data_IF_627770685385
#
_entry.id   IF_627770685385
#
_cell.length_a   1.000
_cell.length_b   1.000
_cell.length_c   1.000
_cell.angle_alpha   90.00
_cell.angle_beta   90.00
_cell.angle_gamma   90.00
#
_symmetry.space_group_name_H-M   'P 1'
#
loop_
_entity.id
_entity.type
_entity.pdbx_description
1 polymer ?
#
# COMPACT_ATOMS: atom_id res chain seq x y z
N UNK A 1 15.30 2.27 -41.58
CA UNK A 1 16.70 1.99 -42.50
C UNK A 1 15.66 0.96 -43.65
N UNK A 2 15.44 -0.54 -42.87
CA UNK A 2 15.05 -1.57 -43.96
C UNK A 2 13.77 -1.09 -44.49
N UNK A 3 13.11 -0.25 -44.49
CA UNK A 3 11.48 0.19 -44.92
C UNK A 3 11.89 0.92 -46.42
N UNK A 4 12.81 1.59 -45.91
CA UNK A 4 13.39 2.89 -47.22
C UNK A 4 13.87 2.09 -48.53
N UNK A 5 14.49 0.58 -48.09
CA UNK A 5 14.88 0.24 -49.19
C UNK A 5 14.25 -0.71 -50.04
N UNK A 6 13.27 -0.93 -49.41
CA UNK A 6 12.47 -1.75 -49.67
C UNK A 6 11.21 -1.09 -50.62
N UNK A 7 10.99 0.06 -50.45
CA UNK A 7 10.35 0.99 -51.38
C UNK A 7 10.91 1.46 -52.60
N UNK A 8 12.08 1.45 -52.84
CA UNK A 8 13.00 1.84 -54.08
C UNK A 8 12.94 1.31 -54.62
N UNK A 9 12.85 -0.07 -54.18
CA UNK A 9 13.13 -1.35 -56.22
C UNK A 9 11.55 -1.53 -56.19
N UNK A 10 10.65 -0.86 -55.85
CA UNK A 10 9.05 -1.20 -56.50
C UNK A 10 9.11 -0.09 -57.34
N UNK A 11 9.72 1.34 -57.84
CA UNK A 11 9.75 1.69 -58.65
C UNK A 11 10.82 1.74 -59.82
N UNK A 12 11.53 0.43 -60.14
CA UNK A 12 12.51 0.65 -61.62
C UNK A 12 12.32 -0.60 -62.18
N UNK A 13 11.05 -0.96 -62.09
CA UNK A 13 11.02 -2.44 -62.59
C UNK A 13 9.49 -2.94 -63.48
N UNK A 14 8.85 -2.06 -64.38
CA UNK A 14 7.95 -2.34 -64.91
C UNK A 14 7.32 -3.60 -65.42
N UNK A 15 7.60 -4.87 -64.98
CA UNK A 15 6.85 -6.38 -65.40
C UNK A 15 7.03 -7.49 -64.80
N UNK A 16 7.49 -6.74 -63.11
CA UNK A 16 6.75 -8.03 -61.83
C UNK A 16 6.78 -7.11 -60.65
N UNK A 17 5.50 -6.71 -60.39
CA UNK A 17 5.41 -6.39 -58.81
C UNK A 17 5.19 -7.48 -57.67
N UNK A 18 6.36 -8.45 -57.88
CA UNK A 18 6.57 -9.16 -57.27
C UNK A 18 7.43 -8.84 -55.70
N UNK A 19 6.82 -8.40 -54.95
CA UNK A 19 6.98 -7.68 -53.62
C UNK A 19 7.35 -8.76 -52.91
N UNK A 20 8.78 -9.09 -52.67
CA UNK A 20 9.48 -10.03 -52.32
C UNK A 20 8.70 -10.58 -50.53
N UNK A 21 8.07 -11.99 -51.18
CA UNK A 21 7.15 -12.19 -50.17
C UNK A 21 7.97 -12.51 -48.91
N UNK A 22 9.49 -12.58 -48.98
CA UNK A 22 10.79 -12.81 -47.84
C UNK A 22 10.71 -11.41 -47.09
N UNK A 23 10.91 -10.17 -47.68
CA UNK A 23 10.73 -9.15 -46.81
C UNK A 23 9.63 -9.05 -45.96
N UNK A 24 8.18 -9.09 -46.54
CA UNK A 24 6.90 -9.18 -45.97
C UNK A 24 7.25 -10.13 -44.61
N UNK A 25 7.68 -11.11 -45.00
CA UNK A 25 7.60 -12.00 -43.71
C UNK A 25 8.92 -12.18 -42.55
N UNK A 26 9.36 -11.54 -43.13
CA UNK A 26 10.98 -11.28 -42.34
C UNK A 26 10.64 -9.98 -41.50
N UNK A 27 10.06 -8.79 -42.22
CA UNK A 27 9.31 -7.60 -41.23
C UNK A 27 8.05 -8.05 -40.28
N UNK A 28 7.37 -9.36 -40.49
CA UNK A 28 6.74 -9.81 -39.69
C UNK A 28 6.93 -10.40 -38.41
N UNK A 29 8.21 -11.15 -38.94
CA UNK A 29 8.64 -12.17 -37.81
C UNK A 29 9.75 -10.77 -37.06
N UNK A 30 10.41 -10.14 -37.93
CA UNK A 30 10.62 -9.04 -36.56
C UNK A 30 10.07 -8.24 -35.97
N UNK A 31 8.81 -7.78 -36.46
CA UNK A 31 7.85 -7.56 -35.39
C UNK A 31 6.80 -8.15 -34.29
N UNK A 32 7.16 -9.82 -34.82
CA UNK A 32 6.76 -10.76 -33.52
C UNK A 32 8.27 -10.68 -32.78
N UNK A 33 9.03 -10.82 -32.78
CA UNK A 33 10.06 -10.65 -31.93
C UNK A 33 10.19 -9.94 -31.24
N UNK A 34 9.84 -8.52 -31.70
CA UNK A 34 10.03 -7.07 -31.08
C UNK A 34 8.98 -7.43 -29.92
N UNK A 35 8.24 -7.59 -30.19
CA UNK A 35 6.86 -7.67 -29.52
C UNK A 35 6.99 -8.86 -28.09
N UNK A 36 7.42 -10.10 -28.67
CA UNK A 36 7.73 -11.08 -27.63
C UNK A 36 9.14 -10.61 -26.55
N UNK A 37 10.19 -9.95 -27.36
CA UNK A 37 11.56 -9.03 -26.23
C UNK A 37 11.12 -8.03 -26.00
N UNK A 38 9.83 -7.37 -26.07
CA UNK A 38 9.47 -6.03 -25.46
C UNK A 38 8.23 -6.64 -24.04
N UNK A 39 7.64 -7.60 -23.98
CA UNK A 39 7.23 -8.81 -23.12
C UNK A 39 7.97 -9.26 -22.29
N UNK A 40 8.51 -9.91 -22.66
CA UNK A 40 9.83 -10.59 -21.83
C UNK A 40 10.85 -9.78 -21.20
N UNK A 41 10.77 -8.39 -21.89
CA UNK A 41 11.82 -6.98 -21.11
C UNK A 41 11.00 -6.78 -20.19
N UNK A 42 9.84 -6.25 -20.31
CA UNK A 42 8.96 -5.78 -19.12
C UNK A 42 8.38 -6.92 -18.17
N UNK A 43 9.09 -8.27 -18.28
CA UNK A 43 8.30 -9.16 -17.91
C UNK A 43 9.49 -9.55 -16.59
N UNK A 44 10.77 -9.19 -17.17
CA UNK A 44 12.16 -9.03 -16.38
C UNK A 44 12.24 -7.74 -15.55
N UNK A 45 12.30 -6.63 -16.19
CA UNK A 45 12.30 -5.34 -15.63
C UNK A 45 11.01 -5.06 -13.91
N UNK A 46 9.70 -5.79 -14.63
CA UNK A 46 9.09 -5.78 -13.73
C UNK A 46 9.22 -6.51 -12.72
N UNK A 47 10.05 -7.62 -12.83
CA UNK A 47 10.37 -8.36 -11.76
C UNK A 47 11.41 -7.90 -10.23
N UNK A 48 12.19 -7.01 -10.59
CA UNK A 48 13.45 -6.09 -9.64
C UNK A 48 13.61 -5.17 -9.67
N UNK A 49 12.62 -3.79 -9.28
CA UNK A 49 13.34 -2.45 -9.75
C UNK A 49 14.24 -2.29 -8.35
N UNK A 50 16.00 -2.15 -8.94
CA UNK A 50 16.84 -2.68 -8.36
C UNK A 50 17.42 -1.76 -7.13
N UNK A 51 16.23 -0.95 -6.69
CA UNK A 51 16.70 -0.34 -5.34
C UNK A 51 16.69 -1.53 -3.77
N UNK A 52 15.42 -1.98 -4.06
CA UNK A 52 15.17 -3.17 -3.01
C UNK A 52 15.75 -4.24 -2.95
N UNK A 53 16.13 -5.33 -3.61
CA UNK A 53 17.25 -6.08 -3.96
C UNK A 53 18.43 -5.66 -3.68
N UNK A 54 19.30 -4.09 -4.29
CA UNK A 54 20.11 -3.59 -3.62
C UNK A 54 20.13 -3.26 -2.17
N UNK A 55 19.56 -3.23 -1.56
CA UNK A 55 19.06 -2.64 -0.62
C UNK A 55 18.97 -3.61 0.31
N UNK A 56 18.58 -4.99 -0.20
CA UNK A 56 18.82 -6.43 0.55
C UNK A 56 20.06 -6.66 0.56
N UNK A 57 21.01 -6.45 -0.41
CA UNK A 57 21.93 -7.19 -0.83
C UNK A 57 23.34 -6.92 0.38
N UNK A 58 22.57 -5.28 0.10
CA UNK A 58 23.56 -4.73 0.84
C UNK A 58 23.47 -4.63 2.53
N UNK A 59 22.09 -4.96 3.08
CA UNK A 59 21.83 -5.44 4.18
C UNK A 59 22.47 -6.69 4.48
N UNK A 60 22.17 -7.59 3.85
CA UNK A 60 22.93 -8.78 4.23
C UNK A 60 23.86 -9.32 3.78
N UNK A 61 25.31 -7.99 2.94
CA UNK A 61 26.53 -8.05 3.17
C UNK A 61 26.86 -7.54 4.57
N UNK A 62 26.71 -6.17 4.87
CA UNK A 62 26.39 -5.63 6.19
C UNK A 62 25.85 -6.66 7.13
N UNK A 63 25.28 -7.70 7.86
CA UNK A 63 25.08 -8.14 8.66
C UNK A 63 26.05 -9.30 8.68
N UNK A 64 26.61 -9.70 7.48
CA UNK A 64 27.67 -10.88 7.57
C UNK A 64 29.11 -10.28 8.35
N UNK A 65 29.17 -9.43 7.52
CA UNK A 65 30.32 -8.35 7.82
C UNK A 65 30.34 -8.00 9.67
N UNK A 66 28.62 -7.61 10.44
CA UNK A 66 29.13 -7.27 11.57
C UNK A 66 29.43 -9.21 12.21
N UNK A 67 28.84 -10.01 11.84
CA UNK A 67 28.92 -11.46 12.64
C UNK A 67 30.96 -11.50 12.28
N UNK A 68 31.48 -10.58 11.34
CA UNK A 68 32.93 -10.96 11.10
C UNK A 68 34.07 -9.97 12.04
N UNK A 69 33.47 -8.66 12.19
CA UNK A 69 34.29 -8.14 12.66
C UNK A 69 33.83 -7.81 13.96
N UNK A 70 32.39 -8.20 14.91
CA UNK A 70 32.03 -8.06 16.00
C UNK A 70 31.53 -9.61 16.35
N UNK A 71 32.30 -10.70 16.40
CA UNK A 71 32.12 -11.86 16.65
C UNK A 71 31.48 -12.12 17.92
N UNK A 72 31.95 -11.65 19.10
CA UNK A 72 31.31 -11.75 20.65
C UNK A 72 29.76 -11.09 21.01
N UNK A 73 29.39 -11.99 20.92
CA UNK A 73 27.89 -11.66 21.46
C UNK A 73 28.01 -11.34 23.17
N UNK A 74 26.89 -10.35 23.36
CA UNK A 74 27.17 -9.54 24.93
C UNK A 74 26.39 -10.94 25.33
N UNK A 75 26.32 -11.86 26.47
CA UNK A 75 25.92 -12.84 27.01
C UNK A 75 24.40 -12.91 26.21
N UNK A 76 24.62 -14.18 25.61
CA UNK A 76 22.84 -14.54 24.82
C UNK A 76 22.35 -15.59 25.14
N UNK A 77 22.72 -15.98 26.42
CA UNK A 77 22.31 -17.14 27.18
C UNK A 77 20.85 -17.07 28.18
N UNK A 78 21.08 -15.67 28.22
CA UNK A 78 20.20 -15.41 30.26
C UNK A 78 18.73 -15.57 29.52
N UNK A 79 17.88 -16.40 28.93
CA UNK A 79 16.30 -16.84 28.57
C UNK A 79 15.99 -16.75 27.48
N UNK A 80 15.89 -17.48 26.60
CA UNK A 80 15.22 -18.31 25.50
C UNK A 80 14.05 -18.27 26.07
N UNK A 81 13.39 -17.70 26.08
CA UNK A 81 11.90 -17.73 26.45
C UNK A 81 11.12 -19.04 25.85
N UNK A 82 10.99 -20.23 26.12
CA UNK A 82 10.56 -21.26 25.35
C UNK A 82 9.20 -20.95 24.76
N UNK A 83 8.41 -20.20 25.51
CA UNK A 83 7.62 -19.60 24.81
C UNK A 83 7.31 -18.51 23.90
N UNK A 84 8.38 -18.56 23.36
CA UNK A 84 8.96 -17.09 22.05
C UNK A 84 9.30 -18.13 20.90
N UNK A 85 8.63 -17.95 19.90
CA UNK A 85 8.95 -17.78 18.28
C UNK A 85 10.20 -16.58 17.57
N UNK A 86 10.79 -16.83 17.24
CA UNK A 86 11.59 -15.58 16.57
C UNK A 86 12.00 -15.91 15.17
N UNK A 87 12.54 -14.69 14.56
CA UNK A 87 12.79 -14.42 13.09
C UNK A 87 14.14 -15.10 13.19
N UNK A 88 14.20 -16.17 12.07
CA UNK A 88 15.37 -16.96 11.48
C UNK A 88 16.39 -15.66 10.94
N UNK A 89 15.44 -15.19 9.61
CA UNK A 89 16.12 -14.01 9.01
C UNK A 89 15.44 -12.75 8.93
N UNK A 90 15.63 -11.84 8.89
CA UNK A 90 14.84 -10.55 8.68
C UNK A 90 14.20 -10.29 7.27
N UNK A 91 13.04 -9.84 7.38
CA UNK A 91 12.05 -9.53 5.99
C UNK A 91 10.76 -8.91 6.71
N UNK A 92 10.10 -8.62 5.74
CA UNK A 92 8.64 -7.54 6.18
C UNK A 92 7.49 -9.09 6.26
N UNK A 93 6.10 -9.14 7.15
CA UNK A 93 5.64 -10.20 6.95
C UNK A 93 4.72 -10.22 6.35
N UNK A 94 4.73 -10.76 5.02
CA UNK A 94 3.59 -10.68 3.86
C UNK A 94 2.60 -11.70 4.57
N UNK A 95 2.86 -13.54 4.61
CA UNK A 95 1.13 -13.79 4.80
C UNK A 95 1.62 -14.86 5.80
N UNK A 96 0.56 -15.13 6.10
CA UNK A 96 -0.03 -15.78 7.39
C UNK A 96 -0.50 -16.70 7.29
N UNK A 97 -0.30 -18.12 7.67
CA UNK A 97 -1.36 -19.56 7.18
C UNK A 97 -1.94 -19.34 8.34
N UNK A 98 -2.85 -18.61 8.49
CA UNK A 98 -4.02 -18.64 9.46
C UNK A 98 -4.04 -20.52 10.16
N UNK A 99 -4.91 -21.23 9.03
CA UNK A 99 -5.68 -22.57 9.03
C UNK A 99 -4.02 -23.47 9.71
N UNK A 100 -3.32 -23.28 9.38
CA UNK A 100 -1.67 -23.93 9.79
C UNK A 100 -1.72 -24.11 11.13
N UNK A 101 -1.74 -22.27 11.48
CA UNK A 101 -1.26 -21.95 12.78
C UNK A 101 -2.75 -22.75 13.80
N UNK A 102 -3.74 -22.79 13.47
CA UNK A 102 -4.70 -22.93 13.78
C UNK A 102 -4.40 -24.44 14.33
N UNK A 103 -4.36 -25.31 13.42
CA UNK A 103 -4.01 -26.55 12.98
C UNK A 103 -2.42 -27.25 14.11
N UNK A 104 -1.78 -26.27 13.79
CA UNK A 104 -0.31 -26.86 15.49
C UNK A 104 -0.89 -25.94 16.73
N UNK A 105 -1.63 -24.80 16.71
CA UNK A 105 -2.09 -24.72 18.07
C UNK A 105 -2.94 -25.57 19.06
N UNK A 106 -3.99 -25.93 18.05
CA UNK A 106 -5.03 -27.32 18.78
C UNK A 106 -4.20 -28.62 18.67
N UNK A 107 -3.23 -28.93 18.05
CA UNK A 107 -2.70 -30.09 18.41
C UNK A 107 -1.86 -30.10 19.34
N UNK A 108 -0.98 -29.08 19.70
CA UNK A 108 -0.09 -28.71 20.42
C UNK A 108 -1.05 -28.13 21.97
N UNK A 109 -2.44 -28.04 21.91
CA UNK A 109 -3.32 -27.37 23.14
C UNK A 109 -2.62 -26.15 23.94
N UNK A 110 -2.59 -24.91 22.53
CA UNK A 110 -1.87 -23.94 22.87
C UNK A 110 -2.29 -22.37 22.54
N UNK A 111 -1.86 -21.74 22.90
CA UNK A 111 -2.23 -19.90 21.70
C UNK A 111 -1.43 -19.91 21.16
N UNK A 112 -1.37 -18.95 20.04
CA UNK A 112 -0.35 -18.09 18.71
C UNK A 112 -0.56 -17.34 19.10
N UNK A 113 -0.25 -16.23 19.74
CA UNK A 113 -0.18 -14.59 19.49
C UNK A 113 0.79 -14.18 18.03
N UNK A 114 0.61 -13.72 17.18
CA UNK A 114 1.37 -13.66 16.34
C UNK A 114 2.09 -11.93 16.71
N UNK A 115 2.93 -11.35 16.74
CA UNK A 115 3.69 -10.11 17.37
C UNK A 115 3.66 -8.97 16.01
N UNK A 116 3.71 -9.52 15.09
CA UNK A 116 4.10 -7.97 13.97
C UNK A 116 2.77 -8.11 13.30
N UNK A 117 2.33 -7.34 12.73
CA UNK A 117 1.35 -6.85 11.78
C UNK A 117 1.47 -7.17 10.10
N UNK A 118 0.87 -7.67 9.40
CA UNK A 118 0.92 -7.94 8.47
C UNK A 118 1.49 -6.79 7.75
N UNK A 119 2.65 -6.41 7.22
CA UNK A 119 3.49 -5.17 6.48
C UNK A 119 4.38 -4.61 7.20
N UNK A 120 4.19 -5.28 8.31
CA UNK A 120 5.78 -5.07 9.32
C UNK A 120 6.90 -5.35 8.57
N UNK A 121 8.31 -4.86 8.89
CA UNK A 121 9.77 -4.96 9.15
C UNK A 121 9.71 -5.86 10.50
N UNK A 122 10.74 -6.99 10.24
CA UNK A 122 10.94 -7.40 11.20
C UNK A 122 12.42 -8.00 11.36
N UNK A 123 13.50 -7.40 12.01
CA UNK A 123 14.97 -7.99 12.22
C UNK A 123 14.69 -9.21 12.55
N UNK A 124 15.79 -9.93 12.08
CA UNK A 124 16.40 -11.50 12.50
C UNK A 124 16.51 -11.40 13.74
N UNK A 125 16.00 -12.60 14.30
CA UNK A 125 15.90 -12.79 15.84
C UNK A 125 14.60 -11.81 16.93
N UNK A 126 14.10 -10.86 16.51
CA UNK A 126 12.98 -10.45 16.67
C UNK A 126 11.63 -11.27 17.11
N UNK A 127 10.85 -11.15 17.47
CA UNK A 127 9.71 -11.64 18.21
C UNK A 127 8.70 -11.74 16.90
N UNK A 128 8.30 -13.32 16.78
CA UNK A 128 7.19 -13.34 15.63
C UNK A 128 6.03 -13.85 16.59
N UNK A 129 6.01 -14.75 17.08
CA UNK A 129 5.06 -15.05 17.95
C UNK A 129 4.89 -15.17 19.71
N UNK A 130 4.12 -15.45 20.29
CA UNK A 130 3.84 -16.04 21.96
C UNK A 130 3.25 -16.83 21.85
N UNK A 131 3.63 -18.17 22.28
CA UNK A 131 2.93 -18.91 22.91
C UNK A 131 2.33 -19.22 24.08
N UNK A 132 1.41 -19.74 24.30
CA UNK A 132 0.30 -19.60 25.89
C UNK A 132 0.05 -20.63 25.75
N UNK A 133 -0.02 -21.41 27.01
CA UNK A 133 -1.04 -22.49 27.09
C UNK A 133 0.09 -24.38 27.77
N UNK A 134 -0.70 -24.92 28.07
CA UNK A 134 -0.16 -26.56 28.24
C UNK A 134 0.76 -27.05 27.91
N UNK A 135 0.94 -27.48 26.52
CA UNK A 135 1.17 -27.65 25.39
C UNK A 135 2.32 -26.85 24.72
N UNK A 136 2.60 -26.07 25.11
CA UNK A 136 4.06 -24.98 24.19
C UNK A 136 5.06 -25.60 24.10
N UNK A 137 5.40 -26.63 25.15
CA UNK A 137 6.93 -27.88 24.82
C UNK A 137 6.65 -28.26 23.67
N UNK A 138 5.44 -28.77 22.96
CA UNK A 138 5.01 -29.71 22.35
C UNK A 138 4.92 -29.17 20.85
N UNK A 139 5.16 -28.10 20.55
CA UNK A 139 4.73 -27.21 19.08
C UNK A 139 5.88 -27.50 18.59
N UNK A 140 5.91 -27.46 17.51
CA UNK A 140 6.99 -27.55 16.30
C UNK A 140 7.46 -26.29 16.06
N UNK A 141 8.07 -25.23 16.64
CA UNK A 141 8.51 -23.82 16.63
C UNK A 141 9.18 -23.32 14.79
N UNK A 142 9.64 -24.68 14.27
CA UNK A 142 9.87 -23.98 12.88
C UNK A 142 8.53 -24.61 11.56
N UNK A 143 7.98 -25.29 12.23
CA UNK A 143 6.49 -25.00 11.83
C UNK A 143 5.65 -23.73 12.08
N UNK A 144 5.63 -23.20 13.04
CA UNK A 144 5.45 -21.90 13.41
C UNK A 144 6.02 -21.02 12.66
N UNK A 145 7.25 -20.56 12.08
CA UNK A 145 8.23 -20.11 11.61
C UNK A 145 7.82 -20.00 10.27
N UNK A 146 7.29 -20.84 9.48
CA UNK A 146 7.12 -21.58 8.09
C UNK A 146 5.64 -21.12 7.87
N UNK A 147 4.60 -21.17 8.33
CA UNK A 147 3.48 -20.41 8.26
C UNK A 147 3.45 -19.21 8.50
N UNK A 148 4.58 -18.80 9.17
CA UNK A 148 4.75 -17.02 9.13
C UNK A 148 6.08 -16.20 8.17
N UNK A 149 5.53 -16.19 6.70
CA UNK A 149 6.28 -16.04 5.65
C UNK A 149 6.52 -14.58 5.88
N UNK A 150 7.87 -13.95 5.87
CA UNK A 150 8.89 -13.14 5.51
C UNK A 150 9.46 -12.67 4.27
N UNK A 151 9.18 -11.95 3.56
CA UNK A 151 9.58 -11.65 1.97
C UNK A 151 10.32 -10.24 2.09
N UNK A 152 10.99 -9.91 1.07
CA UNK A 152 11.51 -8.93 1.18
C UNK A 152 10.86 -7.18 0.78
N UNK A 153 9.69 -7.02 0.18
CA UNK A 153 8.89 -6.20 -0.03
C UNK A 153 7.09 -6.85 0.86
N UNK A 154 6.52 -5.29 1.27
CA UNK A 154 5.31 -5.75 1.04
C UNK A 154 4.19 -6.06 0.07
N UNK A 155 3.43 -7.01 -0.27
CA UNK A 155 3.01 -7.04 -1.33
C UNK A 155 1.07 -6.77 -1.10
N UNK A 156 0.08 -6.64 -2.28
CA UNK A 156 -1.07 -5.98 -1.94
C UNK A 156 -2.01 -7.72 -1.60
N UNK A 157 -1.12 -8.81 -1.66
CA UNK A 157 -2.50 -9.59 -1.69
C UNK A 157 -3.51 -9.67 -0.02
N UNK A 158 -2.48 -9.31 0.86
CA UNK A 158 -3.30 -9.46 2.31
C UNK A 158 -3.28 -8.02 3.04
N UNK A 159 -2.62 -7.28 2.25
CA UNK A 159 -2.27 -6.11 2.93
C UNK A 159 -3.16 -4.82 2.36
N UNK A 160 -4.43 -4.61 2.80
CA UNK A 160 -5.04 -3.33 2.32
C UNK A 160 -4.50 -2.05 2.61
N UNK A 161 -3.90 -2.28 3.87
CA UNK A 161 -2.93 -1.11 4.69
C UNK A 161 -1.89 -0.92 3.17
N UNK A 162 -1.71 -1.55 3.06
CA UNK A 162 -0.04 -1.07 2.02
C UNK A 162 -1.06 -0.69 0.47
N UNK A 163 -2.13 -0.99 0.42
CA UNK A 163 -2.55 -0.22 -0.39
C UNK A 163 -2.75 1.02 -0.54
N UNK A 164 -3.52 1.36 0.53
CA UNK A 164 -3.71 2.73 1.32
C UNK A 164 -2.84 3.33 1.19
N UNK A 165 -1.36 2.96 1.70
CA UNK A 165 -0.19 3.67 1.48
C UNK A 165 0.35 4.28 0.54
N UNK A 166 0.13 2.83 -0.88
CA UNK A 166 0.67 3.54 -2.17
C UNK A 166 -0.24 4.50 -2.26
N UNK A 167 -1.49 4.88 -2.57
CA UNK A 167 -2.17 5.90 -3.03
C UNK A 167 -1.57 7.29 -2.57
N UNK A 168 -1.52 7.05 -0.89
CA UNK A 168 -0.60 8.39 -0.15
C UNK A 168 0.14 8.79 -0.41
N UNK A 169 1.36 7.60 -1.41
CA UNK A 169 2.60 7.77 -1.49
C UNK A 169 2.49 8.13 -2.97
N UNK A 170 1.47 8.29 -3.79
CA UNK A 170 1.61 8.75 -5.19
C UNK A 170 0.99 10.29 -4.91
N UNK A 171 0.11 10.68 -4.32
CA UNK A 171 -0.39 11.87 -3.15
C UNK A 171 1.05 12.67 -3.08
N UNK A 172 1.31 12.01 -2.22
CA UNK A 172 2.63 12.75 -1.87
C UNK A 172 3.93 12.58 -2.76
N UNK A 173 3.72 12.23 -3.83
CA UNK A 173 4.98 12.47 -5.23
C UNK A 173 4.59 13.36 -6.20
N UNK A 174 3.46 13.25 -6.04
CA UNK A 174 2.96 14.89 -6.83
C UNK A 174 3.10 15.77 -6.47
N UNK A 175 3.60 16.34 -4.79
CA UNK A 175 3.49 17.34 -4.66
C UNK A 175 5.21 17.74 -3.91
N UNK A 176 5.75 16.75 -4.35
CA UNK A 176 7.02 16.29 -3.91
C UNK A 176 8.52 17.71 -4.28
N UNK A 177 8.15 18.20 -5.75
CA UNK A 177 8.39 19.05 -6.59
C UNK A 177 7.55 20.09 -7.05
N UNK A 178 8.39 21.22 -5.44
CA UNK A 178 7.18 22.42 -5.72
C UNK A 178 7.49 23.06 -6.84
N UNK A 179 8.04 22.96 -7.97
CA UNK A 179 8.01 23.25 -9.55
C UNK A 179 6.83 23.01 -10.22
N UNK A 180 6.44 21.63 -10.28
CA UNK A 180 5.71 20.93 -10.71
C UNK A 180 4.09 19.86 -9.81
N UNK A 181 4.36 20.45 -9.09
CA UNK A 181 3.32 20.22 -8.16
C UNK A 181 1.78 20.31 -9.05
N UNK A 182 1.17 19.03 -8.73
CA UNK A 182 0.22 18.68 -9.72
C UNK A 182 -1.37 18.31 -8.22
N UNK A 183 -1.94 19.34 -8.37
CA UNK A 183 -3.04 19.50 -6.98
C UNK A 183 -3.67 18.49 -7.90
N UNK A 184 -4.16 18.55 -8.97
CA UNK A 184 -5.06 17.91 -9.78
C UNK A 184 -5.10 15.89 -9.39
N UNK A 185 -3.68 15.79 -9.74
CA UNK A 185 -3.55 13.96 -9.12
C UNK A 185 -3.92 13.37 -8.25
N UNK A 186 -3.25 14.80 -6.95
CA UNK A 186 -3.61 14.58 -5.47
C UNK A 186 -5.19 14.20 -4.94
N UNK A 187 -5.87 15.33 -5.43
CA UNK A 187 -7.14 15.16 -5.38
C UNK A 187 -7.47 14.02 -6.28
N UNK A 188 -7.16 13.36 -7.16
CA UNK A 188 -7.62 11.85 -7.85
C UNK A 188 -7.72 10.70 -6.81
N UNK A 189 -6.00 11.00 -5.95
CA UNK A 189 -6.15 10.02 -5.03
C UNK A 189 -6.39 10.12 -3.67
N UNK A 190 -6.78 11.52 -3.25
CA UNK A 190 -8.11 11.69 -2.40
C UNK A 190 -9.05 11.22 -2.65
N UNK A 191 -9.84 10.54 -3.59
CA UNK A 191 -10.72 10.41 -4.43
C UNK A 191 -10.95 8.83 -4.10
N UNK A 192 -9.59 8.12 -4.20
CA UNK A 192 -9.32 7.16 -3.94
C UNK A 192 -9.28 6.26 -2.46
N UNK A 193 -8.88 7.15 -1.91
CA UNK A 193 -8.10 7.35 -0.54
C UNK A 193 -10.08 7.05 0.48
N UNK A 194 -11.35 8.61 -0.28
CA UNK A 194 -11.74 8.49 0.35
C UNK A 194 -13.13 7.36 -0.11
N UNK A 195 -12.74 6.88 -0.86
CA UNK A 195 -14.13 5.82 -1.86
C UNK A 195 -13.40 4.78 -1.04
N UNK A 196 -12.11 4.31 -0.73
CA UNK A 196 -11.96 3.00 0.01
C UNK A 196 -12.10 3.10 1.57
N UNK A 197 -12.23 4.11 2.23
CA UNK A 197 -12.34 4.31 3.15
C UNK A 197 -13.98 4.28 3.75
N UNK A 198 -14.62 4.80 2.66
CA UNK A 198 -16.33 4.97 2.98
C UNK A 198 -16.67 3.53 3.17
N UNK A 199 -15.76 2.52 1.96
CA UNK A 199 -16.24 1.47 1.86
C UNK A 199 -16.06 0.47 3.30
N UNK A 200 -14.69 0.78 3.88
CA UNK A 200 -14.52 0.20 5.04
C UNK A 200 -14.76 0.43 6.77
N UNK A 201 -15.87 1.95 6.11
CA UNK A 201 -16.50 2.76 7.56
C UNK A 201 -17.70 1.43 7.80
N UNK A 202 -18.21 0.95 7.01
CA UNK A 202 -19.22 0.16 7.50
C UNK A 202 -19.00 -1.35 7.77
N UNK A 203 -17.89 -1.44 7.78
CA UNK A 203 -17.41 -2.95 8.09
C UNK A 203 -16.72 -3.90 9.31
N UNK A 204 -17.01 -4.38 9.32
CA UNK A 204 -16.27 -5.22 11.10
C UNK A 204 -14.89 -5.24 10.83
N UNK A 205 -14.41 -4.55 11.28
CA UNK A 205 -13.16 -3.85 11.53
C UNK A 205 -12.38 -5.03 12.74
N UNK A 206 -12.37 -6.46 13.05
CA UNK A 206 -12.49 -7.40 13.86
C UNK A 206 -10.89 -7.40 14.23
N UNK A 207 -10.47 -7.71 15.66
CA UNK A 207 -9.10 -8.25 15.82
C UNK A 207 -9.03 -9.48 15.33
N UNK A 208 -7.84 -9.57 14.45
CA UNK A 208 -7.74 -11.29 13.57
C UNK A 208 -7.79 -11.86 14.60
N UNK A 209 -8.77 -12.92 14.80
CA UNK A 209 -8.67 -13.72 16.06
C UNK A 209 -9.26 -15.17 15.39
N UNK A 210 -8.81 -16.05 15.20
CA UNK A 210 -8.68 -17.19 14.78
C UNK A 210 -9.75 -18.32 16.15
N UNK A 211 -10.28 -19.29 15.68
CA UNK A 211 -11.17 -20.09 16.55
C UNK A 211 -10.70 -21.31 15.99
N UNK A 212 -10.65 -22.68 16.48
CA UNK A 212 -10.58 -24.12 16.32
C UNK A 212 -12.05 -24.39 16.48
N UNK A 213 -12.32 -25.50 15.82
CA UNK A 213 -13.42 -26.16 15.94
C UNK A 213 -14.71 -26.45 16.90
N UNK A 214 -14.29 -26.09 18.13
CA UNK A 214 -14.59 -25.64 19.54
C UNK A 214 -15.03 -25.00 19.99
N UNK A 215 -14.42 -23.85 18.98
CA UNK A 215 -15.01 -22.18 19.39
C UNK A 215 -13.58 -21.87 20.33
N UNK A 216 -12.45 -22.21 20.81
CA UNK A 216 -11.59 -21.64 21.12
C UNK A 216 -10.33 -21.12 20.40
N UNK A 217 -9.77 -19.88 20.79
CA UNK A 217 -9.21 -18.66 20.33
C UNK A 217 -7.86 -19.71 20.47
N UNK A 218 -7.59 -19.79 19.00
CA UNK A 218 -5.67 -20.36 18.87
C UNK A 218 -4.97 -19.61 17.96
N UNK A 219 -5.26 -18.41 17.37
CA UNK A 219 -4.66 -17.49 16.98
C UNK A 219 -5.17 -16.10 17.21
N UNK A 220 -4.30 -15.20 17.10
CA UNK A 220 -4.52 -13.99 17.30
C UNK A 220 -3.43 -12.76 16.46
N UNK A 221 -3.92 -12.21 15.58
CA UNK A 221 -3.24 -11.62 14.87
C UNK A 221 -3.23 -10.17 14.90
N UNK A 222 -2.23 -9.13 14.94
CA UNK A 222 -2.65 -7.62 14.87
C UNK A 222 -3.01 -7.02 13.67
N UNK A 223 -3.96 -6.73 14.01
CA UNK A 223 -4.95 -6.02 12.83
C UNK A 223 -4.94 -4.58 12.74
N UNK A 224 -5.36 -3.65 11.41
CA UNK A 224 -5.17 -2.20 11.95
C UNK A 224 -6.53 -2.08 11.63
N UNK A 225 -6.87 -1.43 12.77
CA UNK A 225 -8.06 -0.95 13.62
C UNK A 225 -8.64 0.43 12.31
N UNK A 226 -10.08 0.88 12.68
CA UNK A 226 -10.40 2.36 11.72
C UNK A 226 -9.39 3.22 12.35
N UNK A 227 -9.39 3.71 13.17
CA UNK A 227 -8.27 4.75 13.51
C UNK A 227 -6.86 4.72 12.73
N UNK A 228 -5.79 3.72 12.76
CA UNK A 228 -5.14 3.58 12.05
C UNK A 228 -5.27 3.95 10.66
N UNK A 229 -6.54 3.34 9.50
CA UNK A 229 -6.82 3.36 8.66
C UNK A 229 -7.15 4.72 7.85
N UNK A 230 -7.82 5.58 8.94
CA UNK A 230 -8.38 6.83 8.61
C UNK A 230 -6.66 7.67 8.83
N UNK A 231 -6.35 7.51 9.41
CA UNK A 231 -5.01 8.44 10.15
C UNK A 231 -3.77 7.46 8.53
N UNK A 232 -3.81 6.68 8.35
CA UNK A 232 -3.34 6.37 7.00
C UNK A 232 -3.29 6.94 5.58
N UNK A 233 -5.01 6.85 5.63
CA UNK A 233 -5.35 7.75 4.38
C UNK A 233 -5.20 9.06 4.57
N UNK A 234 -5.59 9.75 5.50
CA UNK A 234 -5.41 11.40 5.12
C UNK A 234 -4.20 12.18 5.97
N UNK A 235 -3.89 11.78 7.32
CA UNK A 235 -2.91 12.68 7.60
C UNK A 235 -2.00 13.52 7.12
N UNK A 236 -1.02 12.16 6.56
CA UNK A 236 -0.39 13.23 5.44
C UNK A 236 -0.31 13.81 4.35
N UNK A 237 -1.75 13.27 3.46
CA UNK A 237 -2.08 14.14 2.89
C UNK A 237 -2.85 15.72 3.54
N UNK A 238 -3.33 15.80 4.47
CA UNK A 238 -3.68 16.91 5.02
C UNK A 238 -2.44 18.03 5.11
N UNK A 239 -1.32 17.50 6.15
CA UNK A 239 -0.47 18.00 6.05
C UNK A 239 0.05 18.87 4.96
N UNK A 240 0.33 18.06 3.65
CA UNK A 240 0.90 18.49 2.76
C UNK A 240 0.27 19.06 1.87
N UNK A 241 -1.42 19.08 1.61
CA UNK A 241 -2.11 19.10 0.96
C UNK A 241 -2.27 20.76 1.20
N UNK A 242 -2.60 21.50 2.42
CA UNK A 242 -3.25 22.17 3.26
C UNK A 242 -2.74 23.48 2.81
N UNK A 243 -1.57 23.83 2.21
CA UNK A 243 -1.11 24.84 0.98
C UNK A 243 -1.64 24.59 -0.18
N UNK A 244 -2.75 23.35 -1.06
CA UNK A 244 -3.24 24.49 -1.82
C UNK A 244 -4.78 24.35 -1.85
N UNK A 245 -5.42 25.07 -2.00
CA UNK A 245 -6.96 25.41 -1.71
C UNK A 245 -8.08 24.39 -2.44
N UNK A 246 -7.33 23.89 -3.76
CA UNK A 246 -7.88 22.98 -4.04
C UNK A 246 -7.89 21.68 -3.40
N UNK A 247 -6.78 21.05 -2.87
CA UNK A 247 -6.58 19.68 -2.61
C UNK A 247 -7.59 20.27 -0.99
N UNK A 248 -7.22 20.71 0.25
CA UNK A 248 -7.99 21.52 1.16
C UNK A 248 -9.53 21.10 1.14
N UNK A 249 -9.86 21.79 0.03
CA UNK A 249 -11.45 21.95 -0.28
C UNK A 249 -11.99 20.57 -0.85
N UNK A 250 -11.34 19.84 -1.21
CA UNK A 250 -11.33 18.33 -1.80
C UNK A 250 -11.09 17.64 -0.68
N UNK A 251 -10.56 17.66 0.35
CA UNK A 251 -9.93 17.00 1.92
C UNK A 251 -11.38 16.87 2.42
N UNK A 252 -11.50 18.38 2.81
CA UNK A 252 -12.76 18.34 3.61
C UNK A 252 -14.12 17.86 3.01
N UNK A 253 -14.28 17.61 1.93
CA UNK A 253 -15.68 17.45 1.62
C UNK A 253 -15.77 16.04 1.48
N UNK A 254 -14.51 14.77 1.52
CA UNK A 254 -14.25 13.68 1.62
C UNK A 254 -14.63 12.98 3.18
N UNK A 255 -13.71 14.01 4.51
CA UNK A 255 -13.97 13.89 5.64
C UNK A 255 -15.71 13.89 5.96
N UNK A 256 -16.21 15.43 5.45
CA UNK A 256 -17.77 15.61 6.01
C UNK A 256 -18.37 14.50 4.95
N UNK A 257 -18.19 14.21 3.76
CA UNK A 257 -19.07 12.72 3.53
C UNK A 257 -18.93 11.87 4.13
N UNK A 258 -17.36 11.23 4.74
CA UNK A 258 -17.33 9.97 5.32
C UNK A 258 -17.85 10.12 6.98
N UNK A 259 -18.24 11.65 7.49
CA UNK A 259 -18.83 12.02 8.72
C UNK A 259 -20.70 11.51 8.10
N UNK A 260 -21.23 11.60 7.18
CA UNK A 260 -22.36 11.64 6.97
C UNK A 260 -22.42 9.93 6.63
N UNK A 261 -22.04 9.34 6.00
CA UNK A 261 -21.96 8.18 5.62
C UNK A 261 -21.90 7.18 6.98
N UNK A 262 -20.51 7.14 8.24
CA UNK A 262 -19.92 6.49 8.44
C UNK A 262 -21.01 6.17 10.00
N UNK A 263 -20.99 5.28 10.68
CA UNK A 263 -21.98 5.14 11.89
C UNK A 263 -21.04 6.21 13.09
N UNK A 264 -21.96 6.18 13.83
CA UNK A 264 -21.73 7.47 14.78
C UNK A 264 -20.18 7.46 15.80
N UNK A 265 -20.24 5.44 16.12
CA UNK A 265 -18.70 5.03 16.71
C UNK A 265 -17.42 4.58 15.82
N UNK A 266 -17.58 5.94 14.48
CA UNK A 266 -16.41 5.53 13.49
C UNK A 266 -16.17 7.48 13.33
N UNK A 267 -16.90 8.35 13.90
CA UNK A 267 -16.82 9.61 13.37
C UNK A 267 -15.59 10.38 14.48
N UNK A 268 -14.92 9.55 15.86
CA UNK A 268 -13.82 10.12 16.60
C UNK A 268 -12.48 10.50 15.31
N UNK A 269 -11.93 9.78 14.54
CA UNK A 269 -10.84 9.60 13.55
C UNK A 269 -11.06 10.77 12.69
N UNK A 270 -12.04 10.91 11.97
CA UNK A 270 -12.45 11.53 10.76
C UNK A 270 -12.25 13.07 11.53
N UNK A 271 -13.48 13.22 12.68
CA UNK A 271 -12.93 14.81 12.91
C UNK A 271 -11.66 15.47 13.54
N UNK A 272 -11.02 14.23 14.17
CA UNK A 272 -9.28 14.75 14.47
C UNK A 272 -8.83 15.19 12.88
N UNK A 273 -9.48 14.29 12.18
CA UNK A 273 -8.27 15.24 10.62
C UNK A 273 -9.01 15.91 10.20
N UNK A 274 -10.16 16.19 10.57
CA UNK A 274 -11.22 17.66 10.12
C UNK A 274 -10.58 18.54 10.92
N UNK A 275 -10.15 18.80 12.00
CA UNK A 275 -10.04 19.92 13.13
C UNK A 275 -8.30 20.00 12.85
N UNK A 276 -7.69 18.84 12.45
CA UNK A 276 -5.77 18.62 11.50
C UNK A 276 -5.90 20.27 10.60
N UNK A 277 -6.96 19.32 9.29
CA UNK A 277 -7.17 20.53 8.55
C UNK A 277 -7.65 21.69 8.70
N UNK A 278 -8.49 22.30 9.30
CA UNK A 278 -8.44 23.38 9.74
C UNK A 278 -7.19 24.01 10.53
N UNK A 279 -6.58 23.48 11.17
CA UNK A 279 -5.36 24.33 11.51
C UNK A 279 -4.21 24.13 10.56
N UNK A 280 -4.13 23.60 10.00
CA UNK A 280 -3.14 23.32 8.52
C UNK A 280 -3.65 24.59 7.82
N UNK A 281 -4.84 24.46 7.29
CA UNK A 281 -5.37 25.53 6.42
C UNK A 281 -4.76 26.92 7.18
N UNK A 282 -5.26 27.48 8.80
CA UNK A 282 -5.01 28.48 9.16
C UNK A 282 -3.76 29.07 8.70
N UNK A 283 -2.75 28.03 9.09
CA UNK A 283 -0.84 28.07 9.62
C UNK A 283 -0.71 28.35 7.65
N UNK A 284 -1.33 27.83 7.22
CA UNK A 284 -0.83 27.63 5.81
C UNK A 284 -1.19 29.04 4.70
N UNK A 285 -2.04 30.09 5.20
CA UNK A 285 -2.53 31.32 4.51
C UNK A 285 -2.56 32.35 5.33
N UNK A 286 -1.76 33.54 4.95
CA UNK A 286 -1.78 34.65 5.58
C UNK A 286 -3.43 35.61 5.87
N UNK A 287 -4.00 35.20 4.80
CA UNK A 287 -4.88 36.06 4.31
C UNK A 287 -6.40 35.37 4.59
N UNK A 288 -7.59 36.01 5.52
CA UNK A 288 -8.41 35.71 5.51
C UNK A 288 -9.43 35.05 4.81
N UNK A 289 -9.77 35.43 3.96
CA UNK A 289 -10.33 35.08 2.40
C UNK A 289 -9.80 34.06 1.89
N UNK A 290 -8.58 33.55 1.90
CA UNK A 290 -7.82 32.33 1.33
C UNK A 290 -8.16 31.43 2.51
N UNK A 291 -8.18 31.56 3.61
CA UNK A 291 -8.44 30.56 4.27
C UNK A 291 -10.21 30.47 3.95
N UNK A 292 -10.81 31.34 3.89
CA UNK A 292 -12.15 30.86 3.97
C UNK A 292 -12.41 30.10 2.86
N UNK A 293 -11.84 30.53 1.51
CA UNK A 293 -11.86 30.03 0.52
C UNK A 293 -11.12 28.38 0.66
N UNK A 294 -10.38 28.55 0.90
CA UNK A 294 -9.80 26.52 1.21
C UNK A 294 -10.68 25.88 2.12
N UNK A 295 -11.39 26.46 3.25
CA UNK A 295 -11.69 25.68 4.66
C UNK A 295 -13.33 25.65 3.93
N UNK A 296 -13.73 25.66 2.28
CA UNK A 296 -15.10 25.30 2.26
C UNK A 296 -15.38 24.13 1.41
N UNK A 297 -16.08 23.14 1.70
CA UNK A 297 -15.99 21.97 1.30
C UNK A 297 -16.68 21.73 -0.54
N UNK A 298 -15.79 21.28 -1.36
CA UNK A 298 -16.00 21.31 -2.86
C UNK A 298 -15.51 19.75 -3.61
N UNK A 299 -16.53 19.25 -4.03
CA UNK A 299 -16.53 17.41 -4.36
C UNK A 299 -14.84 17.51 -5.47
N UNK A 300 -15.06 18.53 -6.17
CA UNK A 300 -14.27 18.68 -7.37
C UNK A 300 -12.63 19.40 -7.10
N UNK A 301 -12.25 20.29 -5.70
CA UNK A 301 -11.43 21.36 -5.21
C UNK A 301 -11.35 22.49 -6.17
N UNK A 302 -11.82 22.75 -7.15
CA UNK A 302 -11.71 23.42 -8.14
C UNK A 302 -12.54 24.75 -8.36
N UNK A 303 -13.55 24.57 -6.99
CA UNK A 303 -14.26 26.16 -7.29
C UNK A 303 -16.07 25.89 -7.77
N UNK A 304 -15.87 24.74 -8.82
CA UNK A 304 -16.88 25.03 -9.63
C UNK A 304 -17.50 23.68 -8.72
N UNK A 305 -18.35 23.86 -7.81
CA UNK A 305 -19.69 22.75 -7.40
C UNK A 305 -20.38 23.12 -8.49
N UNK A 306 -20.94 22.09 -9.22
CA UNK A 306 -21.50 21.95 -10.41
C UNK A 306 -22.88 23.41 -10.08
N UNK A 307 -22.30 24.61 -10.71
CA UNK A 307 -23.09 25.60 -10.11
C UNK A 307 -24.12 26.01 -9.28
N UNK A 308 -24.00 26.83 -8.19
CA UNK A 308 -25.04 27.15 -7.49
C UNK A 308 -26.23 26.50 -7.61
N UNK A 309 -27.06 25.20 -7.33
CA UNK A 309 -27.68 25.38 -7.96
C UNK A 309 -29.51 25.90 -8.17
N UNK A 310 -29.63 26.24 -8.82
CA UNK A 310 -30.73 27.48 -9.26
C UNK A 310 -31.72 26.61 -8.43
N UNK A 311 -31.97 27.94 -7.32
CA UNK A 311 -32.98 27.12 -6.37
C UNK A 311 -33.98 28.00 -6.29
N UNK A 312 -34.75 27.58 -6.89
CA UNK A 312 -36.68 27.93 -6.36
C UNK A 312 -36.76 29.47 -7.31
N UNK A 313 -37.48 29.54 -8.22
CA UNK A 313 -38.48 30.12 -8.66
C UNK A 313 -39.66 29.42 -8.37
N UNK A 314 -40.29 29.33 -7.31
CA UNK A 314 -41.58 28.92 -7.42
C UNK A 314 -42.00 30.40 -6.87
N UNK A 315 -42.24 30.88 -7.79
CA UNK A 315 -43.16 32.16 -7.51
C UNK A 315 -44.39 31.86 -8.55
N UNK A 316 -45.85 31.87 -7.79
CA UNK A 316 -47.03 32.18 -8.46
C UNK A 316 -47.85 31.78 -9.84
N UNK A 317 -48.21 30.39 -10.34
CA UNK A 317 -49.47 30.60 -10.90
C UNK A 317 -50.24 29.27 -10.55
#
# INVERSE_FOLDING_TARGET
MHAMLTMRQVLVSEDDPTVPGVSVAVTFLLVVVNVVVLVVYIHHIGRELQVSSLIELVGKQTRSLLDEVYPDRLDSDEQRDPDLVTAAHSGVLTQIGREQLVTLARRADCRIDVLPAIGQFVPAGARLARLTGQGTDGIDVDEVREALVLSLERTLEEDVSYGLRMLVDMGLRALADSSHADPTTVVQVVDRVHDLLRQLSRRELTEDVQRDDTGEVRVTVPSMDWTAYVRLGFEELVLVGAGSPQIARRLRSALEDLLEYAPEDRHPPIEEQLAQLEDSVADAYAYDRVIALASRPDAQGIGVAAGEGSTRHAVDR
#
